data_IF_700933945504
#
_entry.id   IF_700933945504
#
_cell.length_a   1.000
_cell.length_b   1.000
_cell.length_c   1.000
_cell.angle_alpha   90.00
_cell.angle_beta   90.00
_cell.angle_gamma   90.00
#
_symmetry.space_group_name_H-M   'P 1'
#
loop_
_entity.id
_entity.type
_entity.pdbx_description
1 polymer ?
#
# COMPACT_ATOMS: atom_id res chain seq x y z
N UNK A 1 7.84 -10.47 24.03
CA UNK A 1 7.72 -11.63 22.99
C UNK A 1 8.41 -11.76 22.20
N UNK A 2 8.79 -11.06 21.55
CA UNK A 2 9.45 -10.47 20.63
C UNK A 2 11.10 -11.21 20.83
N UNK A 3 11.98 -10.76 22.22
CA UNK A 3 13.38 -11.42 22.40
C UNK A 3 13.01 -13.00 22.81
N UNK A 4 12.29 -13.05 23.10
CA UNK A 4 11.84 -15.25 23.26
C UNK A 4 11.65 -15.49 22.01
N UNK A 5 11.26 -14.95 20.96
CA UNK A 5 10.66 -15.51 19.83
C UNK A 5 12.21 -15.82 19.15
N UNK A 6 13.11 -14.55 19.44
CA UNK A 6 14.63 -14.48 18.36
C UNK A 6 15.06 -15.57 18.83
N UNK A 7 14.83 -15.66 20.47
CA UNK A 7 15.76 -17.02 20.85
C UNK A 7 15.26 -18.58 20.47
N UNK A 8 14.30 -18.24 20.11
CA UNK A 8 13.82 -19.82 19.37
C UNK A 8 13.89 -19.92 18.07
N UNK A 9 13.88 -19.03 17.56
CA UNK A 9 14.09 -19.02 16.12
C UNK A 9 15.80 -18.97 15.42
N UNK A 10 16.61 -18.52 16.59
CA UNK A 10 18.48 -18.98 16.55
C UNK A 10 18.46 -20.32 16.94
N UNK A 11 17.61 -20.90 17.82
CA UNK A 11 17.49 -22.36 18.26
C UNK A 11 17.19 -23.02 16.92
N UNK A 12 16.24 -23.25 16.25
CA UNK A 12 15.43 -23.71 15.30
C UNK A 12 16.30 -23.78 13.77
N UNK A 13 16.68 -22.75 13.63
CA UNK A 13 17.09 -22.34 11.95
C UNK A 13 18.21 -22.14 11.94
N UNK A 14 19.06 -21.46 13.21
CA UNK A 14 20.94 -21.47 13.23
C UNK A 14 21.14 -20.00 13.58
N UNK A 15 22.56 -19.74 13.86
CA UNK A 15 22.89 -18.28 14.12
C UNK A 15 23.20 -17.77 13.17
N UNK A 16 22.70 -17.68 11.80
CA UNK A 16 22.26 -16.33 11.07
C UNK A 16 21.34 -15.60 10.99
N UNK A 17 20.27 -15.47 12.00
CA UNK A 17 19.18 -14.79 11.92
C UNK A 17 20.37 -13.30 12.16
N UNK A 18 19.51 -12.65 10.89
CA UNK A 18 19.76 -10.69 11.14
C UNK A 18 18.83 -10.29 12.26
N UNK A 19 19.35 -9.32 12.91
CA UNK A 19 18.68 -8.17 13.12
C UNK A 19 17.60 -7.89 13.81
N UNK A 20 17.27 -8.10 15.28
CA UNK A 20 16.22 -7.88 16.06
C UNK A 20 15.80 -6.32 15.86
N UNK A 21 16.57 -5.51 15.33
CA UNK A 21 16.02 -4.11 15.12
C UNK A 21 14.54 -3.90 13.29
N UNK A 22 15.11 -4.77 12.75
CA UNK A 22 14.41 -4.71 11.42
C UNK A 22 13.08 -5.26 11.27
N UNK A 23 12.82 -6.20 12.48
CA UNK A 23 11.93 -7.26 12.72
C UNK A 23 10.69 -5.89 13.22
N UNK A 24 11.45 -5.49 14.30
CA UNK A 24 10.63 -4.81 15.43
C UNK A 24 10.21 -3.35 14.91
N UNK A 25 10.88 -2.96 13.80
CA UNK A 25 10.41 -1.63 12.78
C UNK A 25 9.17 -2.33 11.72
N UNK A 26 9.52 -3.39 11.19
CA UNK A 26 8.58 -3.87 10.48
C UNK A 26 7.29 -4.37 11.34
N UNK A 27 7.64 -4.75 12.42
CA UNK A 27 5.89 -4.89 13.19
C UNK A 27 5.74 -3.39 13.59
N UNK A 28 6.59 -2.66 14.02
CA UNK A 28 5.96 -1.39 14.18
C UNK A 28 5.19 -0.64 13.05
N UNK A 29 5.81 -0.64 12.02
CA UNK A 29 5.14 -0.04 10.49
C UNK A 29 4.16 -0.88 10.31
N UNK A 30 3.65 -1.94 10.38
CA UNK A 30 2.14 -2.97 10.28
C UNK A 30 0.90 -2.13 11.65
N UNK A 31 1.69 -2.47 12.80
CA UNK A 31 0.83 -1.76 13.85
C UNK A 31 -0.03 -0.27 13.28
N UNK A 32 1.02 0.52 12.96
CA UNK A 32 1.12 2.15 12.70
C UNK A 32 -0.02 2.26 11.68
N UNK A 33 -0.08 1.28 10.54
CA UNK A 33 -0.49 1.47 9.06
C UNK A 33 -1.80 0.64 9.67
N UNK A 34 -2.57 -0.10 10.14
CA UNK A 34 -2.98 -0.67 10.75
C UNK A 34 -4.45 0.45 11.80
N UNK A 35 -3.44 1.18 12.11
CA UNK A 35 -4.04 2.05 13.41
C UNK A 35 -5.29 2.83 12.84
N UNK A 36 -6.58 2.40 13.57
CA UNK A 36 -7.73 3.15 13.06
C UNK A 36 -8.31 4.47 13.68
N UNK A 37 -7.41 4.82 15.01
CA UNK A 37 -7.64 5.84 15.32
C UNK A 37 -6.92 7.16 14.79
N UNK A 38 -7.94 8.25 14.66
CA UNK A 38 -7.32 9.92 13.79
C UNK A 38 -6.95 9.98 12.34
N UNK A 39 -6.35 10.74 11.87
CA UNK A 39 -6.00 10.44 10.59
C UNK A 39 -4.59 9.87 10.29
N UNK A 40 -4.96 8.68 9.91
CA UNK A 40 -3.77 7.66 9.16
C UNK A 40 -3.07 8.30 7.40
N UNK A 41 -1.77 9.26 7.87
CA UNK A 41 -1.29 10.11 6.86
C UNK A 41 -0.63 9.32 5.85
N UNK A 42 0.15 7.88 6.51
CA UNK A 42 0.60 6.99 6.08
C UNK A 42 -0.43 6.20 4.99
N UNK A 43 -1.73 5.94 5.55
CA UNK A 43 -2.63 5.23 4.93
C UNK A 43 -3.23 5.88 3.72
N UNK A 44 -3.12 7.29 3.71
CA UNK A 44 -3.81 8.10 2.59
C UNK A 44 -2.68 8.44 1.78
N UNK A 45 -1.36 8.26 1.95
CA UNK A 45 -0.34 8.46 0.76
C UNK A 45 -0.56 7.00 0.10
N UNK A 46 -0.26 5.85 1.47
CA UNK A 46 0.08 4.39 0.30
C UNK A 46 -1.40 3.95 -0.49
N UNK A 47 -2.73 4.82 -0.25
CA UNK A 47 -3.52 4.13 -0.66
C UNK A 47 -3.70 4.98 -2.17
N UNK A 48 -3.43 6.63 -2.12
CA UNK A 48 -3.38 7.35 -3.30
C UNK A 48 -2.06 7.01 -4.20
N UNK A 49 -1.18 6.85 -3.42
CA UNK A 49 -0.33 6.32 -4.39
C UNK A 49 -0.14 5.15 -5.08
N UNK A 50 -0.88 4.23 -4.69
CA UNK A 50 -1.42 2.63 -5.27
C UNK A 50 -2.35 3.00 -6.29
N UNK A 51 -3.71 3.57 -6.01
CA UNK A 51 -4.57 4.09 -6.68
C UNK A 51 -3.69 4.75 -8.12
N UNK A 52 -3.22 6.13 -8.32
CA UNK A 52 -2.31 6.61 -9.26
C UNK A 52 -1.53 5.50 -10.07
N UNK A 53 -0.59 4.09 -9.03
CA UNK A 53 0.45 3.86 -9.83
C UNK A 53 -0.15 2.53 -10.54
N UNK A 54 -1.88 2.29 -10.03
CA UNK A 54 -2.38 0.64 -10.47
C UNK A 54 -3.07 1.54 -11.49
N UNK A 55 -3.75 2.70 -11.74
CA UNK A 55 -4.86 2.99 -13.05
C UNK A 55 -4.33 2.22 -13.67
N UNK A 56 -5.46 1.63 -14.62
CA UNK A 56 -5.55 0.84 -16.01
C UNK A 56 -4.65 0.27 -16.42
N UNK A 57 -3.64 -0.61 -14.66
CA UNK A 57 -2.43 -1.54 -15.46
C UNK A 57 -3.37 -2.76 -15.72
N UNK A 58 -2.69 -3.54 -17.02
CA UNK A 58 -3.01 -4.69 -17.44
C UNK A 58 -1.75 -5.70 -17.38
N UNK A 59 -2.36 -7.10 -16.74
CA UNK A 59 -1.15 -7.89 -16.70
C UNK A 59 -1.20 -8.65 -18.03
N UNK A 60 0.36 -8.81 -18.75
CA UNK A 60 0.50 -9.07 -20.03
C UNK A 60 1.28 -10.28 -19.89
N UNK A 61 0.68 -11.71 -20.04
CA UNK A 61 1.46 -12.71 -20.03
C UNK A 61 1.41 -13.56 -21.20
N UNK A 62 2.39 -13.92 -22.24
CA UNK A 62 2.09 -14.38 -23.69
C UNK A 62 3.85 -15.40 -23.65
N UNK A 63 3.80 -15.95 -24.86
CA UNK A 63 4.65 -17.22 -25.02
C UNK A 63 6.01 -16.83 -25.30
N UNK A 64 7.17 -17.86 -25.45
CA UNK A 64 8.63 -16.63 -25.56
C UNK A 64 8.22 -16.12 -26.88
N UNK A 65 9.14 -14.91 -26.32
CA UNK A 65 8.97 -13.52 -27.84
C UNK A 65 8.18 -12.79 -27.84
N UNK A 66 7.17 -13.27 -27.08
CA UNK A 66 6.11 -12.66 -27.34
C UNK A 66 4.85 -13.34 -28.23
N UNK A 67 5.09 -14.79 -28.16
CA UNK A 67 4.15 -15.27 -28.94
C UNK A 67 2.93 -15.99 -28.36
N UNK A 68 2.04 -17.21 -29.10
CA UNK A 68 1.04 -17.63 -28.43
C UNK A 68 1.45 -18.13 -27.28
N UNK A 69 0.36 -18.13 -26.03
CA UNK A 69 0.53 -18.63 -24.43
C UNK A 69 0.51 -20.13 -24.90
N UNK A 70 2.01 -20.73 -23.80
CA UNK A 70 2.15 -22.38 -24.05
C UNK A 70 1.08 -22.54 -22.67
N UNK A 71 1.11 -23.83 -22.36
CA UNK A 71 0.44 -24.30 -21.48
C UNK A 71 0.71 -23.67 -20.04
N UNK A 72 2.30 -23.87 -19.96
CA UNK A 72 3.03 -23.43 -19.05
C UNK A 72 2.97 -21.78 -19.08
N UNK A 73 2.87 -21.06 -19.80
CA UNK A 73 2.82 -19.79 -19.82
C UNK A 73 1.21 -19.59 -19.31
N UNK A 74 0.26 -20.29 -19.74
CA UNK A 74 -0.84 -20.35 -19.45
C UNK A 74 -0.82 -20.62 -17.81
N UNK A 75 -0.77 -21.92 -17.23
CA UNK A 75 -0.62 -21.61 -15.92
C UNK A 75 -0.03 -20.76 -15.10
N UNK A 76 1.08 -20.18 -15.50
CA UNK A 76 1.81 -18.77 -14.98
C UNK A 76 0.85 -17.68 -14.64
N UNK A 77 0.61 -17.07 -16.02
CA UNK A 77 -0.60 -16.40 -16.30
C UNK A 77 -1.73 -16.29 -14.93
N UNK A 78 -2.34 -17.66 -15.27
CA UNK A 78 -3.36 -18.06 -13.74
C UNK A 78 -3.14 -17.64 -12.20
N UNK A 79 -1.80 -17.73 -12.01
CA UNK A 79 -1.14 -17.26 -10.85
C UNK A 79 -1.12 -16.13 -10.48
N UNK A 80 -0.78 -15.28 -11.74
CA UNK A 80 -0.08 -14.16 -11.59
C UNK A 80 -1.19 -13.29 -11.57
N UNK A 81 -2.58 -14.04 -12.13
CA UNK A 81 -3.38 -12.87 -12.46
C UNK A 81 -4.41 -12.94 -11.26
N UNK A 82 -4.71 -14.08 -10.17
CA UNK A 82 -5.14 -13.96 -8.97
C UNK A 82 -4.63 -13.10 -8.06
N UNK A 83 -3.14 -12.66 -8.37
CA UNK A 83 -2.30 -12.01 -7.68
C UNK A 83 -2.50 -10.29 -7.64
N UNK A 84 -2.73 -10.37 -9.16
CA UNK A 84 -2.58 -8.72 -9.91
C UNK A 84 -4.13 -8.33 -9.81
N UNK A 85 -4.96 -8.92 -9.79
CA UNK A 85 -6.38 -8.58 -9.59
C UNK A 85 -6.69 -7.72 -8.03
N UNK A 86 -5.76 -8.15 -7.16
CA UNK A 86 -5.36 -7.28 -5.70
C UNK A 86 -4.68 -6.39 -5.58
N UNK A 87 -3.48 -5.63 -7.14
CA UNK A 87 -2.59 -5.06 -6.88
C UNK A 87 -2.52 -3.76 -6.15
N UNK A 88 -3.88 -2.85 -6.41
CA UNK A 88 -3.79 -1.94 -5.96
C UNK A 88 -3.97 -1.99 -4.17
N UNK A 89 -4.65 -2.92 -3.70
CA UNK A 89 -4.68 -3.50 -2.25
C UNK A 89 -3.42 -3.60 -1.76
N UNK A 90 -2.38 -4.42 -2.41
CA UNK A 90 -1.02 -5.05 -1.98
C UNK A 90 -0.17 -3.90 -1.91
N UNK A 91 -0.36 -2.85 -3.10
CA UNK A 91 0.68 -2.02 -3.09
C UNK A 91 0.58 -0.90 -1.76
N UNK A 92 -1.06 -0.31 -1.73
CA UNK A 92 -1.28 -0.15 -0.41
C UNK A 92 -0.49 -0.42 1.06
N UNK A 93 -0.92 -1.19 1.10
CA UNK A 93 -0.34 -1.92 2.00
C UNK A 93 1.56 -2.20 2.19
N UNK A 94 2.07 -2.63 0.85
CA UNK A 94 3.34 -2.89 0.83
C UNK A 94 4.26 -0.99 0.61
N UNK A 95 3.34 0.14 0.93
CA UNK A 95 4.01 1.01 0.31
C UNK A 95 3.68 2.15 2.34
N UNK A 96 2.39 1.27 3.09
CA UNK A 96 2.42 1.62 4.18
C UNK A 96 3.39 0.75 5.73
N UNK A 97 3.84 -0.11 5.39
CA UNK A 97 4.15 -1.59 6.03
C UNK A 97 5.35 -1.58 5.61
N UNK A 98 6.13 -1.08 4.48
CA UNK A 98 7.54 -1.44 3.71
C UNK A 98 7.41 -2.52 2.98
N UNK A 99 6.22 -3.42 2.82
CA UNK A 99 6.89 -4.60 1.83
C UNK A 99 6.09 -5.78 2.32
N UNK A 100 5.36 -6.29 1.20
CA UNK A 100 4.77 -7.77 1.16
C UNK A 100 5.29 -8.85 0.65
N UNK A 101 5.22 -9.71 1.54
CA UNK A 101 5.75 -11.16 0.94
C UNK A 101 4.70 -12.32 0.09
N UNK A 102 5.10 -12.72 -1.04
CA UNK A 102 4.23 -13.23 -1.86
C UNK A 102 4.84 -14.53 -1.69
N UNK A 103 4.27 -15.56 -1.02
CA UNK A 103 4.75 -17.30 -0.83
C UNK A 103 3.80 -17.79 -1.90
N UNK A 104 4.37 -18.50 -2.94
CA UNK A 104 3.73 -19.25 -3.63
C UNK A 104 3.16 -21.07 -2.59
N UNK A 105 2.37 -21.44 -3.09
CA UNK A 105 1.61 -22.93 -2.73
C UNK A 105 0.83 -23.49 -3.60
N UNK A 106 0.79 -24.79 -3.59
CA UNK A 106 -0.18 -25.19 -4.59
C UNK A 106 -1.29 -25.92 -3.89
N UNK A 107 -2.73 -25.44 -4.99
CA UNK A 107 -3.74 -25.89 -4.29
C UNK A 107 -4.73 -26.39 -5.58
N UNK A 108 -5.37 -27.43 -5.35
CA UNK A 108 -6.25 -28.03 -6.13
C UNK A 108 -5.32 -28.15 -7.57
N UNK A 109 -4.16 -28.59 -8.00
CA UNK A 109 -3.67 -28.41 -8.76
C UNK A 109 -3.13 -27.41 -9.83
N UNK A 110 -3.35 -25.84 -8.89
CA UNK A 110 -2.53 -24.41 -9.16
C UNK A 110 -1.99 -24.00 -8.49
N UNK A 111 -1.10 -23.76 -8.50
CA UNK A 111 0.38 -22.47 -8.48
C UNK A 111 -0.86 -21.14 -7.60
N UNK A 112 -0.80 -20.98 -6.58
CA UNK A 112 -1.45 -19.40 -6.16
C UNK A 112 -0.37 -18.72 -5.28
N UNK A 113 -0.86 -17.29 -4.44
CA UNK A 113 0.23 -16.57 -3.74
C UNK A 113 -0.88 -16.24 -2.60
N UNK A 114 -0.18 -16.53 -1.56
CA UNK A 114 -0.44 -16.35 -0.22
C UNK A 114 0.58 -14.51 -0.23
N UNK A 115 -0.55 -13.21 0.00
CA UNK A 115 0.40 -12.18 0.47
C UNK A 115 0.80 -12.42 1.99
N UNK A 116 2.08 -12.24 2.71
CA UNK A 116 2.04 -12.10 4.11
C UNK A 116 3.10 -10.65 4.38
N UNK A 117 2.62 -9.92 5.49
CA UNK A 117 3.29 -8.89 5.68
C UNK A 117 4.70 -9.28 5.87
N UNK A 118 5.58 -8.14 5.90
CA UNK A 118 7.06 -7.96 6.28
C UNK A 118 7.57 -8.52 7.78
N UNK A 119 6.53 -8.07 8.33
CA UNK A 119 6.74 -7.96 10.12
C UNK A 119 6.68 -9.77 10.38
N UNK A 120 6.31 -10.30 9.49
CA UNK A 120 6.01 -12.16 9.85
C UNK A 120 7.39 -12.85 8.57
N UNK A 121 8.20 -11.90 8.24
CA UNK A 121 9.37 -12.14 7.15
C UNK A 121 10.78 -12.10 7.88
N UNK A 122 11.27 -13.30 8.13
CA UNK A 122 12.42 -12.75 8.71
C UNK A 122 13.94 -13.77 7.65
N UNK A 123 14.56 -12.55 7.32
CA UNK A 123 15.59 -12.26 6.52
C UNK A 123 16.43 -13.15 7.66
N UNK A 124 17.30 -14.62 6.94
CA UNK A 124 18.44 -15.38 7.46
C UNK A 124 19.30 -14.93 6.94
N UNK A 125 19.59 -14.84 5.58
CA UNK A 125 21.18 -15.19 4.91
C UNK A 125 20.69 -14.35 3.61
N UNK A 126 21.92 -13.27 3.34
CA UNK A 126 21.89 -12.56 1.83
C UNK A 126 23.01 -13.14 1.39
N UNK A 127 23.05 -12.95 -0.21
CA UNK A 127 24.65 -12.88 -0.96
C UNK A 127 24.50 -12.38 -1.85
N UNK A 128 25.30 -11.02 -2.17
CA UNK A 128 25.41 -10.36 -2.98
C UNK A 128 24.12 -9.74 -3.65
N UNK A 129 23.32 -8.86 -2.14
CA UNK A 129 21.71 -8.64 -2.14
C UNK A 129 21.05 -9.26 -2.48
N UNK A 130 20.94 -10.43 -2.61
CA UNK A 130 19.76 -11.12 -2.73
C UNK A 130 19.55 -12.07 -1.78
N UNK A 131 18.46 -11.81 -1.43
CA UNK A 131 17.75 -13.34 -0.18
C UNK A 131 18.50 -14.44 -0.37
N UNK A 132 18.86 -15.23 0.14
CA UNK A 132 19.32 -16.76 0.46
C UNK A 132 18.39 -17.66 1.37
N UNK A 133 17.89 -16.64 2.08
CA UNK A 133 17.39 -17.73 3.24
C UNK A 133 16.33 -17.07 4.18
N UNK A 134 15.26 -17.35 4.29
CA UNK A 134 14.16 -16.78 5.04
C UNK A 134 13.36 -17.51 5.90
N UNK A 135 12.66 -17.46 6.62
CA UNK A 135 12.06 -17.46 7.66
C UNK A 135 10.66 -17.09 7.68
N UNK A 136 9.11 -17.79 7.29
CA UNK A 136 8.11 -16.91 7.17
C UNK A 136 7.15 -17.42 8.19
N UNK A 137 6.50 -16.62 9.14
CA UNK A 137 5.27 -16.94 10.28
C UNK A 137 3.88 -17.32 8.68
N UNK A 138 3.96 -18.11 8.14
CA UNK A 138 3.35 -18.53 6.78
C UNK A 138 1.12 -18.49 7.44
N UNK A 139 1.63 -18.93 8.63
CA UNK A 139 0.14 -19.05 9.15
C UNK A 139 -0.16 -19.09 10.72
N UNK A 140 -1.34 -18.94 11.31
CA UNK A 140 -1.97 -18.44 12.51
C UNK A 140 -3.15 -19.47 12.76
N UNK A 141 -3.31 -20.28 13.68
CA UNK A 141 -4.55 -20.70 13.58
C UNK A 141 -5.18 -21.25 15.03
N UNK A 142 -6.10 -21.17 15.26
CA UNK A 142 -6.90 -21.64 17.11
C UNK A 142 -7.51 -23.24 16.95
N UNK A 143 -7.43 -23.94 17.63
CA UNK A 143 -7.48 -25.28 17.84
C UNK A 143 -7.83 -25.96 19.27
N UNK A 144 -9.20 -25.81 19.89
CA UNK A 144 -9.71 -26.37 21.20
C UNK A 144 -9.41 -25.24 22.18
N UNK A 145 -9.17 -23.92 21.71
CA UNK A 145 -8.72 -22.76 22.07
C UNK A 145 -7.03 -22.50 22.30
N UNK A 146 -6.48 -23.64 22.18
CA UNK A 146 -4.93 -23.10 21.41
C UNK A 146 -4.54 -22.36 20.68
N UNK A 147 -3.55 -21.87 20.40
CA UNK A 147 -3.18 -21.00 19.25
C UNK A 147 -1.95 -21.68 18.63
N UNK A 148 -1.93 -22.16 17.67
CA UNK A 148 -0.66 -22.77 16.85
C UNK A 148 -0.45 -21.81 15.55
N UNK A 149 0.82 -21.89 15.19
CA UNK A 149 1.81 -21.42 13.93
C UNK A 149 2.35 -22.16 13.02
N UNK A 150 2.73 -21.57 12.04
CA UNK A 150 3.32 -22.69 11.23
C UNK A 150 4.20 -21.28 10.45
N UNK A 151 5.63 -22.08 10.48
CA UNK A 151 6.60 -21.47 10.08
C UNK A 151 6.67 -22.21 8.75
N UNK A 152 7.52 -21.44 7.94
CA UNK A 152 8.25 -21.81 6.64
C UNK A 152 9.27 -21.33 6.47
N UNK A 153 10.47 -22.11 6.21
CA UNK A 153 11.81 -21.72 6.12
C UNK A 153 12.21 -22.15 5.00
N UNK A 154 12.80 -21.41 3.97
CA UNK A 154 13.46 -21.59 2.77
C UNK A 154 15.21 -21.12 3.13
N UNK A 155 15.53 -22.07 1.93
CA UNK A 155 17.16 -21.89 1.77
C UNK A 155 17.26 -22.36 1.03
N UNK A 156 18.46 -21.39 0.49
CA UNK A 156 19.25 -22.03 -1.44
C UNK A 156 20.44 -22.25 -0.96
N UNK A 157 20.95 -23.38 -1.36
CA UNK A 157 22.39 -23.60 -1.23
C UNK A 157 23.04 -24.15 -2.31
N UNK A 158 23.94 -24.03 -2.92
CA UNK A 158 24.52 -24.51 -4.20
C UNK A 158 23.31 -24.83 -5.32
N UNK A 159 22.51 -24.35 -5.44
CA UNK A 159 21.05 -24.55 -6.52
C UNK A 159 20.41 -25.24 -6.08
N UNK A 160 20.36 -25.61 -5.02
CA UNK A 160 19.26 -26.59 -4.43
C UNK A 160 18.28 -26.39 -3.33
N UNK A 161 17.35 -25.56 -3.61
CA UNK A 161 16.33 -25.22 -2.58
C UNK A 161 15.71 -25.64 -1.51
N UNK A 162 15.77 -25.97 -0.23
CA UNK A 162 15.35 -26.57 0.75
C UNK A 162 13.84 -25.63 0.82
N UNK A 163 12.99 -26.20 1.64
CA UNK A 163 11.53 -25.55 2.20
C UNK A 163 11.47 -26.36 3.11
N UNK A 164 11.28 -25.72 4.42
CA UNK A 164 11.42 -26.59 5.65
C UNK A 164 9.72 -26.10 6.67
N UNK A 165 8.94 -26.77 6.66
CA UNK A 165 7.90 -26.02 7.14
C UNK A 165 7.78 -26.99 8.45
N UNK A 166 7.51 -26.14 10.08
CA UNK A 166 7.71 -26.52 11.22
C UNK A 166 5.72 -25.73 11.69
N UNK A 167 5.27 -26.17 12.79
CA UNK A 167 4.36 -25.69 13.31
C UNK A 167 4.28 -25.88 15.03
N UNK A 168 4.23 -24.91 15.60
CA UNK A 168 4.17 -24.42 16.94
C UNK A 168 3.24 -24.01 17.86
N UNK A 169 3.11 -24.20 19.06
CA UNK A 169 2.19 -23.74 20.18
C UNK A 169 2.76 -22.29 20.44
N UNK A 170 1.77 -21.76 21.18
CA UNK A 170 1.94 -20.72 21.63
C UNK A 170 3.46 -20.18 22.29
N UNK A 171 3.73 -21.62 23.12
CA UNK A 171 5.27 -21.60 23.87
C UNK A 171 6.71 -21.26 22.58
N UNK A 172 5.94 -21.75 21.71
CA UNK A 172 7.54 -22.00 20.53
C UNK A 172 7.71 -23.69 20.75
N UNK A 173 7.08 -24.60 21.18
CA UNK A 173 7.48 -25.97 20.78
C UNK A 173 7.07 -26.28 19.67
N UNK A 174 7.79 -27.06 18.80
CA UNK A 174 7.57 -27.73 17.89
C UNK A 174 6.39 -28.91 18.38
N UNK A 175 5.33 -28.76 17.59
CA UNK A 175 3.89 -30.01 17.72
C UNK A 175 3.96 -30.71 16.32
N UNK A 176 3.07 -31.84 16.35
CA UNK A 176 3.10 -32.02 15.13
C UNK A 176 2.09 -31.68 13.94
N UNK A 177 1.88 -31.54 13.06
CA UNK A 177 1.47 -30.41 12.06
C UNK A 177 -0.19 -31.37 12.03
N UNK A 178 -0.38 -32.69 11.96
CA UNK A 178 -1.92 -32.61 12.55
C UNK A 178 -2.64 -32.24 13.89
N UNK A 179 -1.75 -31.78 14.50
CA UNK A 179 -2.31 -31.16 15.73
C UNK A 179 -3.38 -29.82 15.31
N UNK A 180 -3.17 -29.53 14.19
CA UNK A 180 -4.23 -28.32 13.40
C UNK A 180 -4.52 -29.08 12.25
N UNK A 181 -5.71 -29.39 12.13
CA UNK A 181 -6.19 -30.57 10.93
C UNK A 181 -6.29 -29.75 9.66
N UNK A 182 -5.86 -28.09 9.37
CA UNK A 182 -5.71 -27.27 8.14
C UNK A 182 -4.71 -27.77 7.51
N UNK A 183 -3.31 -28.20 8.50
CA UNK A 183 -1.89 -28.66 8.28
C UNK A 183 -1.71 -29.93 8.20
N UNK A 184 -2.43 -30.85 8.55
CA UNK A 184 -2.68 -31.68 8.22
C UNK A 184 -2.09 -32.45 6.75
N UNK A 185 -0.77 -33.44 6.76
CA UNK A 185 -0.39 -33.78 5.54
C UNK A 185 0.07 -32.25 4.69
N UNK A 186 1.07 -31.53 5.32
CA UNK A 186 2.00 -30.15 4.94
C UNK A 186 3.29 -31.47 4.98
N UNK A 187 4.22 -31.43 4.37
CA UNK A 187 5.30 -31.77 4.22
C UNK A 187 6.21 -31.06 5.12
N UNK A 188 6.89 -31.76 5.51
CA UNK A 188 7.84 -31.30 6.82
C UNK A 188 9.19 -30.09 6.05
N UNK A 189 9.84 -31.21 4.78
CA UNK A 189 10.21 -30.85 4.22
C UNK A 189 10.81 -31.27 3.41
N UNK A 190 11.35 -30.15 1.64
CA UNK A 190 11.25 -30.62 0.20
C UNK A 190 12.23 -29.50 -0.28
N UNK A 191 12.98 -30.83 -1.44
CA UNK A 191 14.06 -29.77 -1.95
C UNK A 191 13.87 -30.26 -3.20
N UNK A 192 13.78 -28.58 -3.73
CA UNK A 192 14.15 -28.13 -5.14
C UNK A 192 15.41 -28.31 -5.62
N UNK A 193 16.02 -28.70 -6.93
CA UNK A 193 17.07 -28.67 -7.52
C UNK A 193 17.06 -27.61 -9.04
N UNK A 194 17.80 -27.51 -8.80
CA UNK A 194 18.21 -26.61 -10.23
C UNK A 194 17.39 -25.07 -10.09
N UNK A 195 17.51 -24.61 -8.94
CA UNK A 195 17.07 -23.13 -8.52
C UNK A 195 18.21 -22.18 -8.13
N UNK A 196 18.07 -20.89 -9.02
CA UNK A 196 18.92 -19.95 -8.92
C UNK A 196 18.43 -18.99 -7.70
N UNK A 197 17.42 -18.71 -7.64
CA UNK A 197 16.59 -17.75 -6.81
C UNK A 197 15.57 -18.41 -5.60
N UNK A 198 14.85 -17.71 -4.40
CA UNK A 198 14.23 -18.43 -3.55
C UNK A 198 12.52 -18.23 -4.62
N UNK A 199 12.06 -19.28 -4.33
CA UNK A 199 11.02 -19.09 -5.15
C UNK A 199 9.86 -18.51 -4.53
N UNK A 200 10.03 -17.47 -4.01
CA UNK A 200 8.84 -16.52 -2.96
C UNK A 200 9.48 -14.86 -3.84
N UNK A 201 8.38 -13.78 -3.97
CA UNK A 201 8.72 -12.62 -4.63
C UNK A 201 8.15 -11.66 -3.25
N UNK A 202 9.12 -10.63 -3.14
CA UNK A 202 8.91 -9.49 -2.52
C UNK A 202 8.65 -7.99 -3.04
N UNK A 203 7.62 -7.94 -3.05
CA UNK A 203 6.99 -6.07 -2.92
C UNK A 203 7.52 -5.31 -1.64
N UNK A 204 8.79 -5.27 -1.95
CA UNK A 204 9.25 -4.57 -1.58
C UNK A 204 9.25 -2.50 -1.73
N UNK A 205 8.66 -1.59 -1.00
CA UNK A 205 8.51 -0.79 -1.03
C UNK A 205 10.08 0.29 -1.78
N UNK A 206 9.79 0.85 -2.41
CA UNK A 206 10.56 2.12 -3.19
C UNK A 206 11.26 3.02 -2.40
N UNK A 207 10.54 3.36 -1.27
CA UNK A 207 10.84 4.57 -0.26
C UNK A 207 12.81 4.22 0.21
N UNK A 208 13.59 4.95 0.26
CA UNK A 208 14.99 4.94 0.55
C UNK A 208 15.39 4.37 2.14
N UNK A 209 15.71 3.75 1.87
CA UNK A 209 15.86 2.61 3.88
C UNK A 209 17.56 3.38 3.74
N UNK A 210 17.71 4.80 4.51
CA UNK A 210 18.97 5.29 4.90
C UNK A 210 19.54 4.20 5.63
N UNK A 211 19.37 3.08 6.09
CA UNK A 211 20.32 2.03 7.16
C UNK A 211 20.84 1.33 6.16
N UNK A 212 21.79 1.26 6.44
CA UNK A 212 23.02 0.22 5.84
C UNK A 212 22.65 -0.67 5.64
N UNK A 213 22.77 -1.41 4.38
CA UNK A 213 22.20 -3.32 4.32
C UNK A 213 21.21 -3.58 4.67
N UNK A 214 20.26 -2.21 4.51
CA UNK A 214 18.87 -3.02 4.85
C UNK A 214 18.19 -3.90 3.68
N UNK A 215 17.77 -5.03 4.15
CA UNK A 215 17.18 -6.07 3.31
C UNK A 215 15.28 -5.73 2.99
N UNK A 216 15.05 -5.41 4.10
CA UNK A 216 13.31 -4.50 4.43
C UNK A 216 13.45 -3.47 3.69
N UNK A 217 12.07 -3.50 3.16
CA UNK A 217 11.55 -2.13 2.78
C UNK A 217 10.92 -1.27 4.22
N UNK A 218 11.24 0.05 3.61
CA UNK A 218 10.45 1.08 4.47
C UNK A 218 8.91 1.75 4.47
N UNK A 219 8.16 2.60 5.36
CA UNK A 219 6.90 2.83 4.76
C UNK A 219 6.99 3.92 3.53
N UNK A 220 6.09 4.51 3.14
CA UNK A 220 6.46 5.33 2.24
C UNK A 220 6.94 6.78 2.74
N UNK A 221 6.20 7.46 4.07
CA UNK A 221 6.43 8.03 5.43
C UNK A 221 7.71 7.83 6.07
N UNK A 222 8.60 7.29 5.58
CA UNK A 222 10.05 6.82 6.20
C UNK A 222 10.88 8.03 6.81
N UNK A 223 10.86 8.73 8.12
CA UNK A 223 11.75 9.57 8.66
C UNK A 223 10.56 11.20 8.37
N UNK A 224 9.71 10.91 8.12
CA UNK A 224 8.70 12.00 8.25
C UNK A 224 7.85 12.23 9.51
N UNK A 225 8.27 11.10 10.63
CA UNK A 225 7.36 10.78 12.15
C UNK A 225 7.27 11.72 12.65
N UNK A 226 8.34 12.60 12.99
CA UNK A 226 8.18 14.32 13.78
C UNK A 226 7.58 15.33 13.06
N UNK A 227 7.20 15.14 11.58
CA UNK A 227 6.42 16.17 11.20
C UNK A 227 4.77 15.42 11.18
N UNK A 228 4.62 14.45 10.50
CA UNK A 228 3.28 13.56 11.00
C UNK A 228 2.51 13.50 12.69
N UNK A 229 3.79 13.81 13.55
CA UNK A 229 3.28 13.94 14.76
C UNK A 229 3.07 15.44 15.18
N UNK A 230 3.56 16.95 14.16
CA UNK A 230 3.51 17.93 14.80
C UNK A 230 1.85 18.67 13.64
N UNK A 231 1.71 17.79 12.80
CA UNK A 231 0.56 17.48 11.89
C UNK A 231 -0.81 17.32 12.94
N UNK A 232 -0.52 16.04 13.35
CA UNK A 232 -1.93 15.27 14.38
C UNK A 232 -2.09 16.75 15.67
N UNK A 233 -1.10 17.04 16.21
CA UNK A 233 -1.09 18.03 17.40
C UNK A 233 -1.61 19.32 16.81
N UNK A 234 -1.33 19.98 15.34
CA UNK A 234 -1.72 20.55 14.93
C UNK A 234 -3.27 20.68 15.30
N UNK A 235 -3.75 19.71 14.28
CA UNK A 235 -5.00 19.11 14.14
C UNK A 235 -5.90 19.39 15.35
N UNK A 236 -5.17 18.64 16.48
CA UNK A 236 -6.32 18.81 17.65
C UNK A 236 -6.44 20.04 18.41
N UNK A 237 -5.13 21.00 18.29
CA UNK A 237 -5.02 22.96 18.34
C UNK A 237 -6.36 22.91 17.92
N UNK A 238 -6.27 22.74 15.89
CA UNK A 238 -7.88 22.99 15.79
C UNK A 238 -8.68 22.69 16.44
N UNK A 239 -9.13 21.72 16.96
CA UNK A 239 -9.90 21.38 17.23
C UNK A 239 -10.76 21.63 18.11
N UNK A 240 -9.55 21.83 19.17
CA UNK A 240 -9.61 22.66 20.60
C UNK A 240 -10.06 23.94 20.74
N UNK A 241 -9.60 24.81 19.79
CA UNK A 241 -10.21 26.18 19.41
C UNK A 241 -11.69 26.25 19.29
N UNK A 242 -11.96 25.51 18.08
CA UNK A 242 -13.27 25.07 17.95
C UNK A 242 -14.46 24.89 19.04
N UNK A 243 -13.78 24.19 20.05
CA UNK A 243 -14.26 23.99 21.53
C UNK A 243 -14.41 25.10 22.41
N UNK A 244 -13.32 25.49 22.65
CA UNK A 244 -13.54 26.76 23.78
C UNK A 244 -13.64 27.93 22.90
N UNK A 245 -14.30 27.91 21.56
CA UNK A 245 -14.25 29.90 20.99
C UNK A 245 -15.97 29.20 20.74
N UNK A 246 -16.85 28.43 21.05
CA UNK A 246 -18.18 28.26 21.46
C UNK A 246 -18.81 29.71 21.82
N UNK A 247 -19.57 30.21 21.23
CA UNK A 247 -20.49 31.19 22.16
C UNK A 247 -20.91 30.95 23.23
N UNK A 248 -20.78 31.87 24.13
CA UNK A 248 -21.33 31.31 25.19
C UNK A 248 -21.82 32.41 26.38
N UNK A 249 -22.45 32.17 26.88
CA UNK A 249 -23.68 33.49 27.48
C UNK A 249 -23.69 33.21 28.96
N UNK A 250 -22.29 33.65 29.85
CA UNK A 250 -22.54 34.24 30.84
C UNK A 250 -23.43 34.95 31.81
N UNK A 251 -24.07 34.47 33.02
CA UNK A 251 -25.68 34.71 33.31
C UNK A 251 -25.10 34.78 34.97
N UNK A 252 -25.83 35.64 35.79
CA UNK A 252 -25.76 35.82 37.09
C UNK A 252 -25.93 34.50 37.86
N UNK A 253 -25.74 33.85 38.69
CA UNK A 253 -25.93 32.30 39.32
C UNK A 253 -27.43 32.54 39.49
N UNK A 254 -27.51 33.71 40.45
CA UNK A 254 -28.88 34.55 41.00
C UNK A 254 -30.19 34.26 40.12
N UNK A 255 -29.98 34.86 38.23
CA UNK A 255 -30.81 34.86 37.61
C UNK A 255 -31.48 33.27 37.56
N UNK A 256 -30.73 32.16 38.01
CA UNK A 256 -31.20 30.72 37.52
C UNK A 256 -31.64 30.14 38.86
N UNK A 257 -31.99 30.96 39.79
CA UNK A 257 -32.88 30.44 41.31
C UNK A 257 -34.51 30.45 40.56
N UNK A 258 -34.75 29.32 40.31
CA UNK A 258 -36.24 28.94 40.31
C UNK A 258 -36.63 29.84 41.58
N UNK A 259 -37.35 30.27 41.74
CA UNK A 259 -38.41 30.66 42.80
C UNK A 259 -39.60 29.84 43.48
N UNK A 260 -39.72 28.97 42.61
CA UNK A 260 -40.61 27.98 42.98
C UNK A 260 -39.75 26.39 43.64
N UNK A 261 -38.69 26.33 43.65
CA UNK A 261 -37.84 24.88 43.94
C UNK A 261 -37.15 25.11 44.68
N UNK A 262 -37.18 25.62 46.01
CA UNK A 262 -36.35 25.67 47.31
C UNK A 262 -34.76 25.47 47.56
N UNK A 263 -34.27 26.51 45.95
CA UNK A 263 -32.73 27.13 46.00
C UNK A 263 -31.67 25.67 45.66
N UNK A 264 -31.78 24.95 45.77
CA UNK A 264 -30.89 23.73 45.11
C UNK A 264 -31.23 23.09 43.79
N UNK A 265 -32.18 23.28 43.64
CA UNK A 265 -32.69 22.31 41.78
C UNK A 265 -32.01 23.54 40.63
N UNK A 266 -32.16 24.53 40.72
CA UNK A 266 -31.42 25.47 39.34
C UNK A 266 -30.07 25.46 39.29
N UNK A 267 -29.05 25.57 40.24
CA UNK A 267 -27.24 25.43 40.22
C UNK A 267 -27.32 24.06 39.87
N UNK A 268 -27.67 23.00 40.32
CA UNK A 268 -28.05 21.14 40.51
C UNK A 268 -27.82 21.21 39.03
N UNK A 269 -29.51 21.39 37.88
CA UNK A 269 -30.06 21.49 36.76
C UNK A 269 -28.71 22.24 35.46
N UNK A 270 -28.31 23.55 36.05
CA UNK A 270 -26.95 24.27 35.48
C UNK A 270 -25.80 23.60 35.34
N UNK A 271 -25.64 23.32 36.02
CA UNK A 271 -23.96 21.65 36.27
C UNK A 271 -23.46 20.77 35.45
N UNK A 272 -25.47 20.21 35.43
CA UNK A 272 -25.54 18.92 34.58
C UNK A 272 -25.71 18.96 33.34
N UNK A 273 -26.47 20.05 33.11
CA UNK A 273 -26.37 20.33 31.55
C UNK A 273 -25.19 21.31 31.08
N UNK A 274 -23.86 22.20 31.55
CA UNK A 274 -23.02 22.65 31.51
C UNK A 274 -21.91 21.55 31.26
N UNK A 275 -21.92 20.17 31.97
CA UNK A 275 -21.16 19.05 32.06
C UNK A 275 -21.59 18.19 30.76
N UNK A 276 -22.43 18.24 30.30
CA UNK A 276 -23.18 17.54 29.04
C UNK A 276 -22.33 18.20 27.81
N UNK A 277 -22.24 19.31 27.76
CA UNK A 277 -21.53 20.15 26.92
C UNK A 277 -21.80 20.82 26.02
N UNK A 278 -23.26 20.71 25.78
CA UNK A 278 -24.37 21.21 24.89
C UNK A 278 -25.00 22.41 24.93
N UNK A 279 -24.60 22.72 26.45
CA UNK A 279 -25.63 24.46 26.69
C UNK A 279 -24.47 25.53 26.52
N UNK A 280 -24.76 26.59 26.00
CA UNK A 280 -24.49 28.06 25.62
C UNK A 280 -24.01 28.65 27.02
N UNK A 281 -24.72 28.32 28.01
CA UNK A 281 -24.99 29.28 29.04
C UNK A 281 -24.18 28.53 30.30
N UNK A 282 -23.18 29.38 30.84
CA UNK A 282 -22.32 29.68 31.86
C UNK A 282 -22.31 30.37 33.45
N UNK A 283 -23.01 30.06 34.52
CA UNK A 283 -23.52 30.04 35.74
C UNK A 283 -22.26 30.99 36.06
N UNK A 284 -21.96 32.66 36.09
CA UNK A 284 -21.00 33.25 36.98
C UNK A 284 -21.46 33.47 38.66
N UNK A 285 -20.50 33.58 39.36
CA UNK A 285 -20.68 33.64 40.69
C UNK A 285 -19.92 35.04 40.89
N UNK A 286 -20.79 36.01 41.38
CA UNK A 286 -20.50 37.27 41.64
C UNK A 286 -21.56 38.13 41.83
N UNK A 287 -21.36 39.54 42.91
CA UNK A 287 -22.04 40.15 43.51
C UNK A 287 -22.81 40.75 41.85
N UNK A 288 -24.32 41.32 41.64
CA UNK A 288 -24.87 42.28 41.08
C UNK A 288 -24.60 43.47 41.40
N UNK A 289 -24.08 44.26 40.62
CA UNK A 289 -23.72 45.58 40.90
C UNK A 289 -25.12 46.48 40.03
N UNK A 290 -25.93 46.86 40.55
CA UNK A 290 -26.53 47.85 40.59
C UNK A 290 -26.51 48.62 38.99
N UNK A 291 -26.40 48.17 38.37
CA UNK A 291 -26.40 49.16 36.69
C UNK A 291 -25.82 48.54 35.69
N UNK A 292 -25.02 47.66 35.84
CA UNK A 292 -24.42 46.29 35.15
C UNK A 292 -25.25 45.19 34.60
N UNK A 293 -24.94 45.02 33.21
CA UNK A 293 -25.84 43.64 32.41
C UNK A 293 -25.59 42.65 33.31
N UNK A 294 -26.74 42.13 33.12
CA UNK A 294 -26.27 40.65 34.61
C UNK A 294 -26.09 39.36 33.70
N UNK A 295 -25.80 39.86 32.16
CA UNK A 295 -25.10 38.74 31.41
C UNK A 295 -23.66 39.26 31.04
N UNK A 296 -22.68 38.25 30.35
CA UNK A 296 -21.60 38.16 29.75
C UNK A 296 -21.48 37.36 28.76
N UNK A 297 -21.94 38.03 27.45
CA UNK A 297 -21.50 37.49 26.47
C UNK A 297 -19.92 37.05 25.97
N UNK A 298 -19.68 35.74 25.73
CA UNK A 298 -18.88 35.23 25.41
C UNK A 298 -18.36 35.08 23.87
N UNK A 299 -17.77 35.63 22.88
CA UNK A 299 -17.82 35.43 21.78
C UNK A 299 -16.59 35.44 20.78
N UNK A 300 -15.73 34.79 21.38
CA UNK A 300 -14.25 35.45 20.50
C UNK A 300 -14.04 34.87 19.42
N UNK A 301 -13.61 35.63 18.36
CA UNK A 301 -12.98 35.67 16.83
C UNK A 301 -12.44 34.13 16.99
N UNK A 302 -12.69 33.11 15.91
CA UNK A 302 -11.81 32.04 15.68
C UNK A 302 -10.87 32.78 14.81
N UNK A 303 -9.39 32.32 14.85
CA UNK A 303 -7.98 32.65 14.43
C UNK A 303 -8.24 31.60 13.00
N UNK A 304 -9.05 30.70 12.21
CA UNK A 304 -9.33 29.53 11.59
C UNK A 304 -8.71 29.77 10.22
N UNK A 305 -8.32 31.27 9.45
CA UNK A 305 -7.46 31.00 7.93
C UNK A 305 -6.22 30.85 8.85
N UNK A 306 -5.37 31.78 9.87
CA UNK A 306 -4.10 31.65 9.88
C UNK A 306 -3.73 29.35 10.34
N UNK A 307 -4.64 29.09 11.50
CA UNK A 307 -4.69 27.80 11.81
C UNK A 307 -4.95 26.52 10.48
N UNK A 308 -5.80 27.07 9.59
CA UNK A 308 -5.85 26.18 8.06
C UNK A 308 -4.74 26.69 7.25
N UNK A 309 -4.14 27.94 7.36
CA UNK A 309 -2.86 28.43 6.13
C UNK A 309 -1.66 27.76 6.72
N UNK A 310 -1.61 27.06 8.00
CA UNK A 310 -0.32 26.54 9.04
C UNK A 310 -0.82 25.09 8.39
N UNK A 311 -1.86 24.73 8.96
CA UNK A 311 -1.92 23.12 8.09
C UNK A 311 -1.70 22.60 6.55
N UNK A 312 -2.12 23.75 5.62
CA UNK A 312 -2.01 23.96 3.92
C UNK A 312 -0.28 23.74 4.15
N UNK A 313 0.34 24.67 4.95
CA UNK A 313 1.94 24.22 4.75
C UNK A 313 2.50 23.69 5.53
N UNK A 314 2.11 22.59 6.44
CA UNK A 314 2.61 21.32 6.96
C UNK A 314 2.09 20.32 5.74
N UNK A 315 0.88 20.07 5.34
CA UNK A 315 0.31 19.14 4.10
C UNK A 315 1.81 19.02 3.30
N UNK A 316 1.89 20.13 2.66
CA UNK A 316 2.72 20.97 1.65
C UNK A 316 4.34 20.38 2.44
N UNK A 317 4.43 20.96 2.91
CA UNK A 317 5.75 19.91 3.59
C UNK A 317 5.81 18.20 3.78
N UNK A 318 4.89 18.12 4.27
CA UNK A 318 4.98 16.48 4.44
C UNK A 318 5.26 15.76 2.32
N UNK A 319 4.01 16.55 1.69
CA UNK A 319 3.93 16.15 0.35
C UNK A 319 5.64 16.26 -0.18
N UNK A 320 6.26 16.76 0.06
CA UNK A 320 7.58 17.16 -0.49
C UNK A 320 8.62 16.19 0.24
N UNK A 321 8.29 16.18 1.50
CA UNK A 321 9.81 14.73 2.23
C UNK A 321 9.18 13.68 1.75
N UNK A 322 7.61 13.19 1.48
CA UNK A 322 7.49 12.07 0.91
C UNK A 322 7.95 11.88 -0.87
N UNK A 323 8.16 12.97 -1.11
CA UNK A 323 8.71 12.85 -2.61
C UNK A 323 7.55 12.92 -3.49
N UNK A 324 6.28 13.57 -3.22
CA UNK A 324 5.10 13.85 -4.31
C UNK A 324 4.98 15.49 -4.17
N UNK A 325 4.82 15.46 -5.23
CA UNK A 325 4.29 16.76 -5.70
C UNK A 325 3.00 17.46 -4.96
N UNK A 326 2.30 18.52 -4.94
CA UNK A 326 1.21 18.90 -4.14
C UNK A 326 -0.24 18.29 -5.09
N UNK A 327 -1.28 17.71 -4.42
CA UNK A 327 -2.38 17.59 -4.82
C UNK A 327 -2.79 16.09 -4.16
N UNK A 328 -2.02 15.22 -3.61
CA UNK A 328 -2.23 14.18 -2.39
C UNK A 328 -2.90 14.96 -1.40
N UNK A 329 -2.46 15.26 -0.57
CA UNK A 329 -3.22 15.97 0.42
C UNK A 329 -3.82 17.88 0.44
N UNK A 330 -3.02 18.29 -0.03
CA UNK A 330 -3.21 19.78 -0.27
C UNK A 330 -4.00 20.19 -1.96
N UNK A 331 -4.63 20.87 -2.13
CA UNK A 331 -4.88 21.38 -3.15
C UNK A 331 -4.07 21.41 -3.95
N UNK A 332 -4.15 20.93 -5.63
CA UNK A 332 -2.79 21.09 -6.96
C UNK A 332 -3.05 22.41 -7.01
N UNK A 333 -2.07 22.32 -7.83
CA UNK A 333 -1.37 24.31 -7.78
C UNK A 333 -2.05 24.84 -9.31
N UNK A 334 -3.17 25.30 -8.95
CA UNK A 334 -4.02 25.57 -10.17
C UNK A 334 -3.45 27.32 -10.96
N UNK A 335 -2.28 26.80 -12.01
CA UNK A 335 -1.81 27.97 -12.50
C UNK A 335 -0.99 27.49 -13.60
N UNK A 336 -0.91 25.75 -13.67
CA UNK A 336 -0.19 26.14 -15.19
C UNK A 336 -1.06 25.33 -16.42
N UNK A 337 -0.58 26.40 -17.45
CA UNK A 337 -1.52 26.54 -18.60
C UNK A 337 -0.91 25.76 -20.00
N UNK A 338 0.35 25.27 -19.63
CA UNK A 338 0.40 24.05 -20.45
C UNK A 338 0.92 22.95 -19.84
N UNK A 339 0.99 22.10 -20.75
CA UNK A 339 0.99 20.47 -20.61
C UNK A 339 2.68 20.32 -19.58
N UNK A 340 3.41 21.11 -20.42
CA UNK A 340 5.10 21.07 -19.60
C UNK A 340 4.78 21.53 -18.48
N UNK A 341 4.06 22.99 -18.48
CA UNK A 341 4.53 23.10 -16.84
C UNK A 341 3.80 21.88 -15.52
N UNK A 342 2.27 21.48 -16.55
CA UNK A 342 2.03 20.37 -15.57
C UNK A 342 2.83 19.39 -15.20
N UNK A 343 4.04 18.69 -15.99
CA UNK A 343 4.37 17.80 -16.22
C UNK A 343 6.19 17.94 -14.90
N UNK A 344 5.91 19.19 -14.98
CA UNK A 344 7.23 20.27 -14.21
C UNK A 344 6.12 19.88 -12.86
N UNK A 345 5.20 20.45 -12.56
CA UNK A 345 4.69 20.29 -11.16
C UNK A 345 4.49 19.34 -10.59
N UNK A 346 4.25 18.04 -11.23
CA UNK A 346 4.00 16.61 -10.92
C UNK A 346 4.85 15.46 -11.38
N UNK A 347 5.99 16.12 -10.99
CA UNK A 347 7.47 15.36 -11.55
C UNK A 347 8.06 14.29 -10.72
N UNK A 348 7.92 14.84 -9.33
CA UNK A 348 8.39 13.73 -8.60
C UNK A 348 7.27 13.14 -8.18
N UNK A 349 6.06 12.97 -8.12
CA UNK A 349 4.58 12.16 -8.38
C UNK A 349 5.28 10.75 -9.32
N UNK A 350 5.34 11.34 -10.92
CA UNK A 350 5.63 10.63 -11.70
C UNK A 350 6.87 9.73 -11.59
N UNK A 351 7.90 10.48 -10.26
CA UNK A 351 9.18 9.29 -10.68
C UNK A 351 9.05 8.14 -9.62
N UNK A 352 7.96 8.78 -8.60
CA UNK A 352 7.20 7.68 -7.41
C UNK A 352 6.61 6.60 -8.24
N UNK A 353 5.90 6.97 -8.96
CA UNK A 353 4.97 6.18 -9.14
C UNK A 353 5.43 5.07 -10.52
N UNK A 354 6.09 5.51 -11.38
CA UNK A 354 7.81 4.59 -11.82
C UNK A 354 7.77 4.07 -10.93
N UNK A 355 8.86 4.28 -9.92
CA UNK A 355 9.53 3.49 -8.63
C UNK A 355 8.78 2.74 -8.30
N UNK A 356 7.31 2.76 -8.11
CA UNK A 356 6.48 1.50 -7.88
C UNK A 356 6.33 1.02 -8.56
N UNK A 357 5.79 0.87 -10.35
CA UNK A 357 5.38 -0.09 -11.22
C UNK A 357 6.94 -0.54 -11.27
N UNK A 358 8.09 -0.67 -11.08
CA UNK A 358 9.39 -0.87 -11.02
C UNK A 358 9.20 -2.05 -9.78
N UNK A 359 8.99 -1.30 -8.69
CA UNK A 359 8.63 -2.96 -8.01
C UNK A 359 7.72 -3.85 -8.53
N UNK A 360 6.66 -3.81 -9.13
CA UNK A 360 5.60 -4.67 -9.44
C UNK A 360 6.74 -5.55 -10.96
N UNK A 361 7.04 -4.87 -11.19
CA UNK A 361 7.62 -6.02 -12.02
C UNK A 361 9.06 -6.47 -12.41
N UNK A 362 9.59 -6.20 -10.89
CA UNK A 362 10.41 -7.22 -10.18
C UNK A 362 9.79 -8.25 -9.47
N UNK A 363 8.91 -7.86 -9.18
CA UNK A 363 8.12 -8.72 -8.05
C UNK A 363 7.42 -10.13 -9.04
N UNK A 364 6.30 -9.52 -9.82
CA UNK A 364 5.98 -10.26 -11.26
C UNK A 364 6.99 -11.42 -11.95
N UNK A 365 8.37 -10.56 -11.73
CA UNK A 365 9.41 -11.71 -12.56
C UNK A 365 9.70 -12.70 -11.59
N UNK A 366 9.75 -11.95 -10.08
CA UNK A 366 9.99 -13.76 -8.80
C UNK A 366 8.81 -14.61 -9.01
N UNK A 367 7.34 -13.92 -9.02
CA UNK A 367 6.28 -14.77 -8.90
C UNK A 367 6.33 -15.63 -10.10
N UNK A 368 6.68 -15.62 -11.26
CA UNK A 368 6.59 -15.85 -12.49
C UNK A 368 7.83 -17.22 -12.96
N UNK A 369 8.76 -16.20 -12.08
CA UNK A 369 9.99 -17.74 -11.47
C UNK A 369 9.52 -18.61 -10.72
N UNK A 370 8.74 -18.44 -9.83
CA UNK A 370 8.39 -19.41 -8.78
C UNK A 370 7.04 -20.29 -9.23
N UNK A 371 6.24 -19.70 -9.95
CA UNK A 371 4.93 -20.06 -10.47
C UNK A 371 5.94 -21.72 -11.50
N UNK A 372 6.45 -21.19 -12.33
CA UNK A 372 7.40 -21.67 -13.41
C UNK A 372 8.11 -23.18 -12.65
N UNK A 373 9.18 -23.19 -11.60
CA UNK A 373 9.87 -23.79 -10.80
C UNK A 373 8.39 -24.76 -10.11
N UNK A 374 7.55 -24.55 -9.58
CA UNK A 374 6.56 -25.13 -8.88
C UNK A 374 5.76 -26.18 -9.39
N UNK A 375 5.22 -25.52 -10.67
CA UNK A 375 4.72 -26.41 -12.46
C UNK A 375 5.55 -27.09 -12.69
N UNK A 376 6.68 -27.25 -12.55
CA UNK A 376 8.04 -28.33 -12.90
C UNK A 376 7.57 -29.15 -11.92
N UNK A 377 7.79 -28.82 -10.94
CA UNK A 377 7.86 -29.98 -9.78
C UNK A 377 7.31 -30.61 -9.31
N UNK A 378 5.73 -30.45 -9.31
CA UNK A 378 4.73 -30.62 -9.26
C UNK A 378 3.92 -31.20 -10.35
N UNK A 379 4.40 -31.17 -11.45
CA UNK A 379 4.14 -32.26 -12.64
C UNK A 379 3.09 -31.04 -13.67
N UNK A 380 2.21 -29.69 -12.82
CA UNK A 380 1.09 -29.40 -13.13
C UNK A 380 0.63 -29.10 -14.59
N UNK A 381 2.12 -28.97 -15.04
CA UNK A 381 2.40 -28.65 -16.57
C UNK A 381 2.93 -30.16 -17.82
N UNK A 382 2.67 -29.65 -18.91
CA UNK A 382 3.09 -31.17 -19.77
C UNK A 382 4.52 -30.60 -19.60
N UNK A 383 5.50 -31.14 -20.24
CA UNK A 383 7.07 -30.95 -19.81
C UNK A 383 6.97 -30.05 -21.36
N UNK A 384 8.04 -28.68 -20.73
CA UNK A 384 8.12 -27.63 -21.38
C UNK A 384 9.34 -26.96 -20.50
N UNK A 385 10.68 -26.35 -21.40
CA UNK A 385 11.98 -25.54 -21.01
C UNK A 385 11.24 -24.97 -19.83
N UNK A 386 11.73 -24.41 -18.82
CA UNK A 386 11.83 -23.34 -17.67
C UNK A 386 11.74 -22.02 -18.48
N UNK A 387 11.05 -21.18 -18.17
CA UNK A 387 11.31 -19.76 -19.17
C UNK A 387 10.58 -19.94 -20.17
N UNK A 388 9.58 -20.18 -21.11
CA UNK A 388 8.85 -20.50 -22.12
C UNK A 388 8.00 -19.46 -21.82
N UNK A 389 8.02 -18.33 -21.28
CA UNK A 389 6.98 -17.33 -21.24
C UNK A 389 7.36 -15.88 -21.54
N UNK A 390 6.74 -14.82 -21.46
CA UNK A 390 7.41 -13.53 -21.44
C UNK A 390 6.27 -12.84 -20.24
N UNK A 391 6.62 -11.96 -19.71
CA UNK A 391 5.43 -11.40 -17.97
C UNK A 391 5.88 -9.94 -18.73
N UNK A 392 4.84 -9.25 -18.84
CA UNK A 392 5.14 -6.85 -18.96
C UNK A 392 3.51 -6.63 -18.34
N UNK A 393 3.59 -5.71 -18.04
CA UNK A 393 2.61 -5.27 -17.86
C UNK A 393 2.13 -3.36 -18.76
N UNK A 394 1.21 -3.82 -19.11
CA UNK A 394 0.89 -2.46 -20.17
C UNK A 394 0.16 -1.53 -18.81
N UNK A 395 1.21 -0.66 -18.52
CA UNK A 395 0.80 0.39 -17.76
C UNK A 395 -0.08 2.11 -18.44
N UNK A 396 -0.65 2.55 -18.06
CA UNK A 396 -1.74 3.61 -18.22
C UNK A 396 -0.51 4.83 -18.64
N UNK A 397 0.09 5.31 -19.75
CA UNK A 397 0.74 6.67 -19.79
C UNK A 397 0.16 8.08 -19.82
N UNK A 398 -1.12 8.00 -19.84
CA UNK A 398 -2.06 8.89 -19.97
C UNK A 398 -1.35 9.79 -18.47
N UNK A 399 -1.09 9.47 -17.45
CA UNK A 399 -0.87 10.21 -16.55
C UNK A 399 0.67 11.13 -16.75
N UNK A 400 1.52 10.74 -17.81
CA UNK A 400 3.43 10.45 -18.10
C UNK A 400 2.75 11.97 -19.44
N UNK A 401 1.92 11.39 -20.27
CA UNK A 401 2.31 12.34 -21.51
C UNK A 401 0.87 12.85 -21.46
N UNK A 402 0.82 14.32 -22.41
CA UNK A 402 -0.97 14.82 -23.15
C UNK A 402 -0.90 13.66 -24.13
N UNK A 403 -1.88 13.30 -24.23
CA UNK A 403 -2.75 12.67 -25.28
C UNK A 403 -2.00 13.60 -27.18
N UNK A 404 -2.39 14.85 -26.37
CA UNK A 404 -1.79 15.53 -27.70
C UNK A 404 -0.36 15.38 -28.19
N UNK A 405 0.51 15.59 -27.40
CA UNK A 405 1.60 15.30 -27.63
C UNK A 405 2.15 13.45 -28.19
N UNK A 406 1.65 12.88 -27.65
CA UNK A 406 1.50 11.22 -27.71
C UNK A 406 0.66 11.27 -29.17
N UNK A 407 -0.22 11.83 -29.64
CA UNK A 407 -0.71 11.75 -30.96
C UNK A 407 0.73 12.22 -31.80
N UNK A 408 0.95 13.45 -31.70
CA UNK A 408 1.59 14.26 -32.16
C UNK A 408 2.74 13.51 -32.25
N UNK A 409 3.38 12.77 -31.67
CA UNK A 409 5.06 11.91 -32.32
C UNK A 409 4.57 10.67 -32.96
N UNK A 410 3.20 10.18 -32.51
CA UNK A 410 2.49 8.78 -32.90
C UNK A 410 2.63 9.10 -34.34
N UNK A 411 1.73 10.42 -35.31
CA UNK A 411 1.69 10.87 -36.03
C UNK A 411 3.14 10.88 -37.09
N UNK A 412 4.36 11.72 -36.45
CA UNK A 412 5.27 11.47 -36.98
C UNK A 412 6.34 10.25 -37.11
N UNK A 413 5.52 9.38 -35.95
CA UNK A 413 6.42 8.27 -36.33
C UNK A 413 5.92 7.45 -37.62
N UNK A 414 4.22 8.18 -37.87
CA UNK A 414 3.78 7.22 -39.17
C UNK A 414 4.81 7.86 -40.92
N UNK A 415 4.33 9.62 -40.37
CA UNK A 415 4.51 9.96 -41.64
C UNK A 415 6.00 9.98 -41.70
N UNK A 416 7.15 9.10 -40.86
CA UNK A 416 8.44 8.50 -41.16
C UNK A 416 8.19 7.01 -41.59
N UNK A 417 7.43 6.34 -41.51
CA UNK A 417 7.13 5.25 -42.36
C UNK A 417 7.30 3.69 -40.94
N UNK A 418 7.47 4.63 -39.71
CA UNK A 418 7.81 3.35 -38.63
C UNK A 418 6.40 2.76 -38.13
N UNK A 419 5.56 3.72 -38.28
CA UNK A 419 3.87 2.87 -37.51
C UNK A 419 2.98 3.33 -38.26
N UNK A 420 2.18 1.95 -38.88
CA UNK A 420 1.09 1.83 -39.53
C UNK A 420 -0.15 2.63 -39.34
N UNK A 421 -0.90 3.12 -40.20
CA UNK A 421 -2.10 3.52 -39.56
C UNK A 421 -2.80 3.05 -39.09
N UNK A 422 -2.96 1.41 -39.28
CA UNK A 422 -3.83 0.96 -38.62
C UNK A 422 -3.16 0.88 -36.89
N UNK A 423 -2.11 1.06 -36.54
CA UNK A 423 -1.84 0.86 -35.16
C UNK A 423 -1.53 2.20 -34.53
N UNK A 424 -2.05 3.24 -35.39
CA UNK A 424 -2.19 5.06 -35.06
C UNK A 424 -3.77 4.97 -34.47
N UNK A 425 -4.52 4.33 -36.01
CA UNK A 425 -5.90 4.17 -35.42
C UNK A 425 -6.40 3.51 -34.24
N UNK A 426 -5.76 2.46 -33.91
CA UNK A 426 -5.93 1.54 -32.98
C UNK A 426 -5.44 2.02 -31.03
N UNK A 427 -3.96 3.06 -31.26
CA UNK A 427 -4.11 4.05 -30.07
C UNK A 427 -5.29 4.84 -29.96
N UNK A 428 -5.79 5.64 -31.05
CA UNK A 428 -6.93 6.76 -31.09
C UNK A 428 -8.26 6.08 -30.29
N UNK A 429 -8.53 4.69 -31.11
CA UNK A 429 -9.38 4.34 -31.21
C UNK A 429 -9.82 3.56 -30.01
N UNK A 430 -8.93 2.68 -29.66
CA UNK A 430 -8.65 1.52 -28.46
C UNK A 430 -8.98 0.17 -29.90
N UNK A 431 -9.08 -1.18 -29.28
CA UNK A 431 -9.52 -2.31 -29.86
C UNK A 431 -8.83 -3.00 -30.26
N UNK A 432 -8.90 -4.21 -31.04
CA UNK A 432 -7.52 -5.14 -31.37
C UNK A 432 -6.56 -4.62 -32.67
N UNK A 433 -5.67 -4.96 -33.41
CA UNK A 433 -5.16 -4.35 -34.30
C UNK A 433 -5.91 -4.59 -35.69
N UNK A 434 -6.15 -5.95 -36.05
CA UNK A 434 -6.89 -6.43 -36.29
C UNK A 434 -8.50 -5.92 -37.24
N UNK A 435 -8.92 -5.00 -36.03
CA UNK A 435 -9.96 -4.46 -36.38
C UNK A 435 -10.08 -3.00 -36.71
N UNK A 436 -8.29 -2.54 -36.21
CA UNK A 436 -8.12 -1.37 -36.95
C UNK A 436 -7.34 -1.60 -38.49
N UNK A 437 -7.04 -2.64 -38.73
CA UNK A 437 -6.52 -3.56 -40.13
C UNK A 437 -7.33 -2.64 -41.33
N UNK A 438 -8.88 -3.70 -41.09
CA UNK A 438 -9.91 -3.67 -41.34
C UNK A 438 -10.52 -2.72 -41.51
N UNK A 439 -10.38 -1.34 -40.70
CA UNK A 439 -11.13 -0.47 -40.61
C UNK A 439 -10.05 0.37 -41.38
N UNK A 440 -8.78 0.43 -41.37
CA UNK A 440 -8.12 1.43 -42.45
C UNK A 440 -8.13 1.10 -43.79
N UNK A 441 -8.25 -0.32 -44.14
CA UNK A 441 -8.58 -0.69 -45.60
C UNK A 441 -10.01 -0.13 -46.17
N UNK A 442 -10.49 -0.26 -45.39
CA UNK A 442 -12.03 0.36 -45.63
C UNK A 442 -12.01 1.60 -46.28
N UNK A 443 -11.47 2.96 -45.39
CA UNK A 443 -11.01 4.27 -45.35
C UNK A 443 -10.46 4.78 -47.10
N UNK A 444 -9.40 3.83 -47.07
CA UNK A 444 -8.56 3.51 -48.13
C UNK A 444 -8.97 3.51 -49.63
N UNK A 445 -10.30 1.96 -49.43
CA UNK A 445 -10.80 2.05 -50.56
C UNK A 445 -11.86 3.12 -50.86
N UNK A 446 -12.45 3.55 -49.68
CA UNK A 446 -13.16 4.89 -50.21
C UNK A 446 -13.09 5.89 -50.42
N UNK A 447 -11.72 6.54 -50.04
CA UNK A 447 -10.63 7.56 -50.49
C UNK A 447 -10.26 7.28 -52.13
N UNK A 448 -10.18 6.00 -52.12
CA UNK A 448 -10.01 5.85 -53.88
C UNK A 448 -11.13 5.85 -54.82
N UNK A 449 -12.06 5.28 -54.12
CA UNK A 449 -13.61 5.37 -55.16
C UNK A 449 -14.05 7.41 -55.13
N UNK A 450 -13.29 8.19 -54.48
CA UNK A 450 -13.62 9.15 -54.40
C UNK A 450 -12.80 10.04 -55.32
N UNK A 451 -11.13 9.82 -56.08
CA UNK A 451 -10.37 10.18 -56.34
C UNK A 451 -10.75 9.87 -57.89
N UNK A 452 -11.95 9.31 -58.57
CA UNK A 452 -11.82 8.94 -59.83
C UNK A 452 -12.96 9.33 -60.27
#
# INVERSE_FOLDING_TARGET
MLERFWEWARRLFGRGAQLPGDAAMAARAEADYRRADGVNLTCIFASRLASIAMSDAALNISGPRGGERTPRAAAVAEALEDVFSRAQSLTAQALGTGGRVLLPCVADGKVRFQAVGQDRFFVTATRGGRITAATVLAGRTEVDGHTYYRWTAYALENGVQTISTRVTDASGHVVPPETAPQWAGLAGEVAIAGVERLTLAFLRSPADDRREGGVYGVPITYGCEALMREISEHMRLIGREYRLTRPMLGLNAEMWRDPFDGGETGIARVRRTVQDGDDPFIPIEGAYDEGKTPWLVYAPEIRHEAMYARLDRLFALLEKAVGTSRGILTAPETGAATATEIRAANHDTFALVSAIRRMWEAALCDMAYAADVLCEFYGLTPRGARGEYAVGVDWDMSLFESSQESFSQLCELHDRGLLSGAELRQWVRGGTLAEAEEAVGKVDREGAVSAG
#
